data_IF_975637819592
#
_entry.id   IF_975637819592
#
_cell.length_a   1.000
_cell.length_b   1.000
_cell.length_c   1.000
_cell.angle_alpha   90.00
_cell.angle_beta   90.00
_cell.angle_gamma   90.00
#
_symmetry.space_group_name_H-M   'P 1'
#
loop_
_entity.id
_entity.type
_entity.pdbx_description
1 polymer ?
#
# COMPACT_ATOMS: atom_id res chain seq x y z
N UNK A 1 -11.31 5.51 -13.25
CA UNK A 1 -10.35 3.87 -12.97
C UNK A 1 -10.15 4.37 -11.63
N UNK A 2 -10.57 3.40 -10.68
CA UNK A 2 -10.56 3.44 -9.55
C UNK A 2 -8.80 2.63 -9.17
N UNK A 3 -7.98 3.01 -8.47
CA UNK A 3 -6.50 2.64 -8.13
C UNK A 3 -6.76 2.87 -6.26
N UNK A 4 -6.77 1.73 -6.07
CA UNK A 4 -6.50 1.82 -4.21
C UNK A 4 -5.10 1.41 -4.11
N UNK A 5 -4.56 1.69 -2.95
CA UNK A 5 -2.81 1.61 -2.38
C UNK A 5 -3.75 1.11 -0.86
N UNK A 6 -3.41 -0.22 -0.15
CA UNK A 6 -3.65 -1.09 0.87
C UNK A 6 -2.48 -1.01 1.63
N UNK A 7 -2.50 -0.29 2.84
CA UNK A 7 -1.23 -0.11 3.84
C UNK A 7 -1.37 -1.25 4.74
N UNK A 8 -0.36 -1.94 4.91
CA UNK A 8 -0.40 -3.32 5.81
C UNK A 8 0.76 -3.16 6.72
N UNK A 9 0.52 -3.99 8.04
CA UNK A 9 1.08 -3.65 9.11
C UNK A 9 0.45 -5.03 10.29
N UNK A 10 1.32 -5.68 11.39
CA UNK A 10 0.58 -6.24 12.34
C UNK A 10 0.10 -5.23 13.50
N UNK A 11 -1.15 -5.46 13.97
CA UNK A 11 -1.99 -5.01 14.74
C UNK A 11 -1.30 -4.05 15.82
N UNK A 12 -0.62 -5.11 16.41
CA UNK A 12 -0.14 -4.30 17.68
C UNK A 12 1.79 -4.13 17.47
N UNK A 13 2.25 -3.18 16.55
CA UNK A 13 3.18 -3.11 15.98
C UNK A 13 3.43 -1.18 16.03
N UNK A 14 4.40 -0.74 16.15
CA UNK A 14 4.48 -0.01 15.71
C UNK A 14 4.81 0.89 14.46
N UNK A 15 4.23 -0.27 13.42
CA UNK A 15 4.45 0.14 12.06
C UNK A 15 3.08 0.30 11.20
N UNK A 16 2.48 0.23 12.49
CA UNK A 16 0.72 0.45 12.06
C UNK A 16 0.34 1.79 11.62
N UNK A 17 1.27 2.95 13.07
CA UNK A 17 1.07 4.24 13.48
C UNK A 17 1.63 4.64 11.99
N UNK A 18 2.87 3.74 11.74
CA UNK A 18 3.83 4.35 10.85
C UNK A 18 2.84 4.84 9.27
N UNK A 19 2.70 3.46 8.73
CA UNK A 19 1.66 3.39 8.12
C UNK A 19 0.40 4.35 8.03
N UNK A 20 -0.28 4.43 8.51
CA UNK A 20 -1.34 5.24 8.71
C UNK A 20 -1.24 6.48 8.90
N UNK A 21 -0.47 7.44 9.30
CA UNK A 21 0.61 8.64 8.66
C UNK A 21 0.50 8.30 7.66
N UNK A 22 1.74 7.66 7.41
CA UNK A 22 2.13 7.80 5.73
C UNK A 22 1.50 7.30 4.69
N UNK A 23 -0.23 6.83 4.82
CA UNK A 23 -1.26 6.95 4.11
C UNK A 23 -2.09 7.95 3.97
N UNK A 24 -1.92 9.10 5.24
CA UNK A 24 -2.61 9.89 5.55
C UNK A 24 -1.88 11.17 4.34
N UNK A 25 -0.33 11.15 4.28
CA UNK A 25 0.76 11.88 3.49
C UNK A 25 0.11 11.82 1.70
N UNK A 26 0.00 10.21 1.21
CA UNK A 26 -0.61 9.85 0.26
C UNK A 26 -1.46 10.49 0.01
N UNK A 27 -2.81 10.19 0.89
CA UNK A 27 -4.10 10.82 0.50
C UNK A 27 -3.83 12.39 -0.48
N UNK A 28 -3.12 12.74 0.80
CA UNK A 28 -2.87 14.93 0.52
C UNK A 28 -2.37 14.82 -1.12
N UNK A 29 -1.49 14.04 -1.16
CA UNK A 29 -0.90 14.00 -2.29
C UNK A 29 -1.75 13.55 -3.71
N UNK A 30 -1.98 12.66 -3.44
CA UNK A 30 -3.04 11.95 -4.51
C UNK A 30 -4.78 11.89 -4.11
N UNK A 31 -5.62 12.83 -4.12
CA UNK A 31 -6.64 12.89 -3.98
C UNK A 31 -7.32 11.67 -4.29
N UNK A 32 -7.78 11.35 -5.36
CA UNK A 32 -8.25 10.26 -6.03
C UNK A 32 -7.70 9.12 -5.48
N UNK A 33 -6.64 8.92 -5.38
CA UNK A 33 -6.24 7.66 -4.70
C UNK A 33 -7.18 7.13 -3.35
N UNK A 34 -7.65 5.97 -3.77
CA UNK A 34 -8.11 5.24 -2.37
C UNK A 34 -7.53 4.64 -1.67
N UNK A 35 -7.22 4.92 -0.14
CA UNK A 35 -6.27 4.45 0.39
C UNK A 35 -7.75 3.50 1.64
N UNK A 36 -6.14 2.12 2.28
CA UNK A 36 -6.95 1.43 3.32
C UNK A 36 -5.63 1.21 4.33
N UNK A 37 -6.08 0.49 5.43
CA UNK A 37 -5.00 0.42 6.54
C UNK A 37 -5.78 -0.94 6.66
N UNK A 38 -4.85 -1.79 6.61
CA UNK A 38 -5.59 -3.21 6.91
C UNK A 38 -4.19 -4.28 7.64
N UNK A 39 -4.66 -4.99 8.30
CA UNK A 39 -4.00 -5.86 9.25
C UNK A 39 -4.28 -7.39 8.95
N UNK A 40 -5.02 -7.71 8.07
CA UNK A 40 -5.59 -8.95 7.27
C UNK A 40 -4.48 -8.77 6.31
N UNK A 41 -3.18 -9.13 6.91
CA UNK A 41 -2.21 -9.17 6.06
C UNK A 41 -1.56 -10.37 5.22
N UNK A 42 -2.14 -11.46 5.46
CA UNK A 42 -1.84 -12.86 5.16
C UNK A 42 -2.76 -12.94 4.04
N UNK A 43 -4.30 -12.86 4.30
CA UNK A 43 -4.92 -13.16 3.72
C UNK A 43 -5.22 -12.54 2.14
N UNK A 44 -4.48 -11.21 2.42
CA UNK A 44 -4.43 -10.54 1.42
C UNK A 44 -3.59 -10.49 0.37
N UNK A 45 -2.41 -11.16 0.83
CA UNK A 45 -1.24 -11.46 0.17
C UNK A 45 -1.28 -12.80 -0.62
N UNK A 46 -2.29 -13.60 -0.17
CA UNK A 46 -2.19 -14.92 -0.42
C UNK A 46 -2.92 -15.20 -1.61
N UNK A 47 -4.28 -14.24 -1.34
CA UNK A 47 -5.43 -13.86 -2.63
C UNK A 47 -5.02 -13.44 -3.62
N UNK A 48 -3.97 -11.99 -3.72
CA UNK A 48 -3.40 -11.18 -4.40
C UNK A 48 -2.09 -11.06 -5.37
N UNK A 49 -0.85 -11.84 -4.19
CA UNK A 49 0.21 -12.00 -4.60
C UNK A 49 0.69 -13.29 -5.05
N UNK A 50 1.06 -14.28 -4.16
CA UNK A 50 1.24 -15.57 -4.13
C UNK A 50 0.88 -16.20 -2.89
N UNK A 51 0.00 -17.45 -2.87
CA UNK A 51 0.82 -17.93 -1.56
C UNK A 51 1.41 -18.06 -0.84
N UNK A 52 2.54 -18.19 -1.83
CA UNK A 52 4.18 -18.63 -0.91
C UNK A 52 4.79 -17.63 -0.65
N UNK A 53 4.34 -16.19 -0.80
CA UNK A 53 4.81 -15.12 -0.92
C UNK A 53 5.08 -15.07 0.83
N UNK A 54 6.45 -14.34 0.94
CA UNK A 54 6.78 -14.17 2.38
C UNK A 54 7.22 -13.21 2.21
N UNK A 55 6.70 -11.78 1.97
CA UNK A 55 6.89 -10.46 1.99
C UNK A 55 7.19 -9.79 3.65
N UNK A 56 7.98 -9.24 4.08
CA UNK A 56 8.53 -8.24 5.08
C UNK A 56 7.36 -7.30 4.90
N UNK A 57 6.46 -7.06 6.52
CA UNK A 57 6.00 -5.68 6.89
C UNK A 57 6.46 -4.35 7.25
N UNK A 58 6.60 -3.08 7.25
CA UNK A 58 4.95 -2.98 6.84
C UNK A 58 5.15 -3.22 5.01
N UNK A 59 3.99 -3.25 4.45
CA UNK A 59 3.83 -3.04 2.99
C UNK A 59 2.70 -2.55 2.35
N UNK A 60 3.06 -2.20 1.14
CA UNK A 60 1.93 -1.19 0.68
C UNK A 60 1.38 -2.50 -0.67
N UNK A 61 0.33 -2.75 -0.89
CA UNK A 61 0.03 -3.25 -2.26
C UNK A 61 -1.20 -1.90 -3.12
N UNK A 62 -0.66 -2.55 -4.07
CA UNK A 62 -1.89 -1.43 -5.01
C UNK A 62 -2.65 -2.35 -5.98
N UNK A 63 -3.74 -2.06 -6.02
CA UNK A 63 -5.31 -2.67 -6.67
C UNK A 63 -5.21 -1.51 -7.68
N UNK A 64 -6.00 -1.72 -9.00
CA UNK A 64 -6.45 -1.01 -9.95
C UNK A 64 -7.78 -2.10 -10.55
N UNK A 65 -8.93 -1.54 -10.50
CA UNK A 65 -10.03 -2.13 -10.44
C UNK A 65 -10.35 -3.52 -9.63
N UNK A 66 -9.68 -3.66 -8.58
CA UNK A 66 -9.76 -4.92 -7.71
C UNK A 66 -9.03 -5.68 -8.04
N UNK A 67 -8.02 -5.40 -9.19
CA UNK A 67 -6.93 -6.53 -9.53
C UNK A 67 -5.60 -6.08 -8.66
N UNK A 68 -4.82 -6.71 -8.87
CA UNK A 68 -3.56 -6.56 -8.45
C UNK A 68 -2.53 -5.76 -9.05
N UNK A 69 -2.13 -5.02 -8.78
CA UNK A 69 -0.80 -4.13 -10.07
C UNK A 69 0.34 -4.81 -9.63
N UNK A 70 0.86 -3.99 -8.51
CA UNK A 70 1.98 -4.14 -7.64
C UNK A 70 2.15 -3.91 -6.12
N UNK A 71 3.14 -4.10 -5.90
CA UNK A 71 3.55 -3.76 -4.55
C UNK A 71 5.09 -3.54 -3.76
N UNK A 72 5.39 -3.32 -2.31
CA UNK A 72 6.29 -2.67 -2.27
C UNK A 72 6.50 -2.80 -0.42
N UNK A 73 7.66 -3.45 -0.11
CA UNK A 73 7.89 -3.36 1.79
C UNK A 73 9.15 -2.58 2.04
N UNK A 74 8.87 -2.91 3.34
CA UNK A 74 9.78 -2.50 3.81
C UNK A 74 9.52 -1.01 4.60
N UNK A 75 9.89 -0.24 4.82
CA UNK A 75 10.10 1.03 5.88
C UNK A 75 10.52 2.21 4.59
N UNK A 76 9.89 2.91 4.69
CA UNK A 76 9.87 4.16 3.54
C UNK A 76 10.20 5.59 3.81
N UNK A 77 10.59 6.49 3.39
CA UNK A 77 10.20 7.86 3.51
C UNK A 77 8.82 8.48 3.24
N UNK A 78 8.15 9.10 3.06
CA UNK A 78 7.21 9.74 2.91
C UNK A 78 7.59 9.99 1.33
N UNK A 79 8.52 10.71 1.41
CA UNK A 79 9.45 10.90 0.10
C UNK A 79 9.43 10.12 -1.20
N UNK A 80 10.11 9.09 -0.31
CA UNK A 80 10.30 7.80 -1.34
C UNK A 80 9.07 6.92 -1.90
N UNK A 81 8.03 7.29 -0.88
CA UNK A 81 6.47 6.51 -1.67
C UNK A 81 6.27 6.87 -2.53
N UNK A 82 6.11 8.71 -2.20
CA UNK A 82 5.47 9.10 -3.14
C UNK A 82 5.78 9.28 -4.05
N UNK A 83 7.33 9.36 -4.58
CA UNK A 83 8.38 9.18 -5.88
C UNK A 83 7.87 7.58 -6.43
N UNK A 84 7.59 6.90 -5.64
CA UNK A 84 7.28 5.29 -5.93
C UNK A 84 6.32 5.34 -6.60
N UNK A 85 5.44 6.19 -6.10
CA UNK A 85 3.60 5.91 -6.67
C UNK A 85 3.46 7.23 -8.11
N UNK A 86 4.90 8.11 -7.87
CA UNK A 86 4.43 8.74 -9.30
C UNK A 86 5.21 8.45 -10.68
N UNK A 87 6.01 6.89 -10.70
CA UNK A 87 6.09 5.89 -11.64
C UNK A 87 5.08 4.98 -12.12
N UNK A 88 4.01 5.05 -11.47
CA UNK A 88 2.73 3.88 -11.93
C UNK A 88 2.32 4.77 -12.43
N UNK A 89 2.05 4.14 -14.00
CA UNK A 89 0.97 5.00 -14.92
C UNK A 89 -0.43 5.24 -14.57
N UNK A 90 -0.77 6.16 -14.73
CA UNK A 90 -2.41 6.51 -14.60
C UNK A 90 -2.75 6.73 -13.41
N UNK A 91 -1.89 6.72 -12.52
CA UNK A 91 -2.17 7.29 -11.08
C UNK A 91 -2.32 8.39 -10.62
N UNK A 92 -1.95 8.99 -11.30
CA UNK A 92 -2.07 10.64 -11.19
C UNK A 92 -3.13 11.47 -12.41
N UNK A 93 -3.94 10.38 -13.26
CA UNK A 93 -5.20 11.29 -13.41
C UNK A 93 -6.36 10.85 -12.62
#
# INVERSE_FOLDING_TARGET
>A
MAHKIIGMAYSESDNLAYIENQLIAIKNFFPALETELSNETNELIQRHIHPQYRGRLPMYMILKNNAYMTHRHGKWSNEEVIQWLQTIPSLNV
#
